data_IF_281661267603
#
_entry.id   IF_281661267603
#
_cell.length_a   1.000
_cell.length_b   1.000
_cell.length_c   1.000
_cell.angle_alpha   90.00
_cell.angle_beta   90.00
_cell.angle_gamma   90.00
#
_symmetry.space_group_name_H-M   'P 1'
#
loop_
_entity.id
_entity.type
_entity.pdbx_description
1 polymer ?
#
# COMPACT_ATOMS: atom_id res chain seq x y z
N UNK A 1 -2.51 9.59 -0.22
CA UNK A 1 -1.60 9.19 -1.00
C UNK A 1 -2.07 7.47 -1.52
N UNK A 2 -3.22 6.93 -1.56
CA UNK A 2 -3.81 5.92 -2.52
C UNK A 2 -4.23 7.25 -3.65
N UNK A 3 -4.91 8.02 -3.65
CA UNK A 3 -5.68 8.48 -4.22
C UNK A 3 -4.56 9.02 -5.14
N UNK A 4 -3.41 9.95 -4.91
CA UNK A 4 -2.47 10.72 -5.97
C UNK A 4 -1.81 9.59 -6.88
N UNK A 5 -1.90 8.20 -6.34
CA UNK A 5 -0.70 6.78 -6.84
C UNK A 5 -1.91 6.16 -8.07
N UNK A 6 -3.25 6.44 -7.18
CA UNK A 6 -4.17 5.70 -8.42
C UNK A 6 -4.80 6.54 -9.45
N UNK A 7 -4.73 7.90 -9.26
CA UNK A 7 -5.12 8.70 -10.58
C UNK A 7 -3.73 9.78 -11.55
N UNK A 8 -2.44 8.96 -10.51
CA UNK A 8 -1.28 10.00 -11.41
C UNK A 8 -1.02 10.72 -11.22
N UNK A 9 -1.18 11.38 -9.87
CA UNK A 9 -1.20 12.67 -9.17
C UNK A 9 -0.07 12.92 -8.86
N UNK A 10 1.07 13.77 -7.97
CA UNK A 10 1.97 14.41 -7.21
C UNK A 10 1.14 13.89 -5.96
N UNK A 11 1.88 13.15 -4.95
CA UNK A 11 1.58 13.24 -3.85
C UNK A 11 1.96 14.52 -2.82
N UNK A 12 0.97 14.59 -2.08
CA UNK A 12 1.22 15.77 -1.46
C UNK A 12 2.95 15.29 -0.59
N UNK A 13 3.54 16.28 -0.17
CA UNK A 13 4.71 16.20 0.55
C UNK A 13 4.15 15.76 2.04
N UNK A 14 5.68 14.94 2.61
CA UNK A 14 5.22 14.45 4.04
C UNK A 14 4.87 15.30 4.69
N UNK A 15 5.71 16.51 4.82
CA UNK A 15 5.57 17.64 5.89
C UNK A 15 4.11 18.36 5.83
N UNK A 16 3.46 18.36 4.58
CA UNK A 16 1.87 18.70 4.73
C UNK A 16 0.95 17.88 5.69
N UNK A 17 1.29 16.25 5.10
CA UNK A 17 0.61 15.37 5.67
C UNK A 17 1.10 15.85 7.04
N UNK A 18 2.43 15.82 7.87
CA UNK A 18 2.47 15.94 9.27
C UNK A 18 1.98 17.09 9.91
N UNK A 19 1.70 18.05 9.38
CA UNK A 19 0.48 19.64 9.56
C UNK A 19 -0.52 19.24 9.51
N UNK A 20 -1.38 18.54 8.61
CA UNK A 20 -2.82 18.23 8.52
C UNK A 20 -3.39 17.48 9.44
N UNK A 21 -2.59 16.50 10.05
CA UNK A 21 -2.59 15.87 11.23
C UNK A 21 -2.27 15.64 12.40
N UNK A 22 -1.75 16.79 12.67
CA UNK A 22 -0.99 17.62 13.97
C UNK A 22 0.01 16.44 14.52
N UNK A 23 1.31 15.91 13.59
CA UNK A 23 1.93 14.93 13.94
C UNK A 23 3.18 16.40 13.74
N UNK A 24 3.96 15.28 15.21
CA UNK A 24 5.34 16.43 15.64
C UNK A 24 6.63 16.12 14.72
N UNK A 25 6.65 15.79 13.25
CA UNK A 25 7.45 15.45 12.57
C UNK A 25 7.30 14.91 11.26
N UNK A 26 7.92 15.30 10.10
CA UNK A 26 7.96 14.60 8.57
C UNK A 26 8.21 13.08 9.26
N UNK A 27 9.38 13.07 9.97
CA UNK A 27 10.18 11.56 10.08
C UNK A 27 9.29 10.46 10.51
N UNK A 28 8.38 11.30 12.02
CA UNK A 28 7.24 10.70 12.57
C UNK A 28 6.27 10.10 11.78
N UNK A 29 5.55 11.26 10.71
CA UNK A 29 4.71 10.89 10.06
C UNK A 29 5.06 9.52 8.93
N UNK A 30 6.21 9.97 8.06
CA UNK A 30 6.67 8.86 7.61
C UNK A 30 6.34 7.11 8.10
N UNK A 31 7.22 7.40 9.51
CA UNK A 31 7.10 6.19 9.75
C UNK A 31 6.27 5.43 10.45
N UNK A 32 5.16 6.29 10.53
CA UNK A 32 3.97 5.98 10.83
C UNK A 32 2.77 5.43 9.24
N UNK A 33 3.48 6.15 8.44
CA UNK A 33 2.72 5.55 7.06
C UNK A 33 3.65 4.18 7.07
N UNK A 34 4.77 4.01 6.79
CA UNK A 34 5.81 2.82 6.66
C UNK A 34 5.02 1.62 8.05
N UNK A 35 4.70 1.97 8.88
CA UNK A 35 3.86 1.04 10.08
C UNK A 35 2.59 0.64 9.11
N UNK A 36 1.42 1.66 8.98
CA UNK A 36 0.31 1.28 7.85
C UNK A 36 0.33 -0.03 7.17
N UNK A 37 1.69 0.59 5.95
CA UNK A 37 1.77 -0.39 4.94
C UNK A 37 2.15 -1.83 5.52
N UNK A 38 2.79 -1.91 6.46
CA UNK A 38 3.50 -2.92 6.72
C UNK A 38 2.36 -3.75 7.21
N UNK A 39 1.48 -3.12 8.17
CA UNK A 39 0.25 -4.17 9.02
C UNK A 39 -0.62 -4.29 8.04
N UNK A 40 -0.79 -3.22 6.72
CA UNK A 40 -1.37 -3.96 5.86
C UNK A 40 -1.43 -4.76 4.70
N UNK A 41 -0.12 -4.82 4.46
CA UNK A 41 0.69 -6.58 3.65
C UNK A 41 0.08 -7.13 4.78
N UNK A 42 0.42 -7.24 6.06
CA UNK A 42 0.45 -8.80 6.41
C UNK A 42 -0.88 -8.82 7.05
N UNK A 43 -1.74 -8.00 7.10
CA UNK A 43 -3.02 -8.78 7.05
C UNK A 43 -3.42 -9.15 5.73
N UNK A 44 -3.32 -8.28 4.80
CA UNK A 44 -3.81 -9.28 3.40
C UNK A 44 -2.93 -10.50 2.95
N UNK A 45 -1.88 -10.48 3.37
CA UNK A 45 -1.17 -12.17 3.50
C UNK A 45 -2.29 -13.12 4.18
N UNK A 46 -2.50 -12.72 5.88
CA UNK A 46 -2.91 -13.40 6.05
C UNK A 46 -4.19 -13.83 6.01
N UNK A 47 -4.94 -12.78 5.08
CA UNK A 47 -6.52 -13.38 4.34
C UNK A 47 -5.91 -14.00 3.30
N UNK A 48 -4.92 -14.20 2.27
CA UNK A 48 -4.53 -14.89 1.41
C UNK A 48 -4.45 -16.31 1.41
N UNK A 49 -3.49 -16.55 2.78
CA UNK A 49 -3.51 -17.80 3.35
C UNK A 49 -5.15 -18.50 3.47
N UNK A 50 -5.98 -18.12 3.89
CA UNK A 50 -7.14 -18.80 4.12
C UNK A 50 -7.54 -18.52 3.26
N UNK A 51 -6.99 -18.53 1.52
CA UNK A 51 -8.02 -18.66 0.22
C UNK A 51 -7.10 -19.75 -0.33
N UNK A 52 -6.06 -20.06 -0.20
CA UNK A 52 -5.11 -21.10 -0.60
C UNK A 52 -4.91 -22.51 0.23
N UNK A 53 -4.74 -23.34 -1.02
CA UNK A 53 -4.71 -25.05 -0.83
C UNK A 53 -3.40 -25.00 0.26
N UNK A 54 -2.22 -24.34 0.05
CA UNK A 54 -1.18 -24.56 0.27
C UNK A 54 -0.44 -23.05 0.70
N UNK A 55 0.55 -23.26 1.83
CA UNK A 55 1.55 -21.97 2.31
C UNK A 55 2.31 -21.80 1.34
N UNK A 56 2.65 -22.95 0.78
CA UNK A 56 3.52 -22.29 -0.53
C UNK A 56 3.05 -21.83 -1.65
N UNK A 57 1.44 -21.62 -1.77
CA UNK A 57 0.89 -21.27 -3.11
C UNK A 57 1.01 -19.52 -2.20
N UNK A 58 1.21 -19.36 -1.10
CA UNK A 58 1.12 -18.17 -0.76
C UNK A 58 1.09 -16.65 -1.69
N UNK A 59 2.90 -17.03 -2.25
CA UNK A 59 3.85 -15.90 -2.77
C UNK A 59 3.39 -15.73 -4.21
N UNK A 60 2.68 -16.69 -4.44
CA UNK A 60 2.35 -16.79 -6.00
C UNK A 60 1.20 -16.37 -6.12
N UNK A 61 0.42 -16.31 -5.31
CA UNK A 61 -1.11 -15.47 -5.27
C UNK A 61 -1.08 -14.27 -4.94
N UNK A 62 0.02 -13.98 -3.84
CA UNK A 62 0.40 -12.78 -3.87
C UNK A 62 0.89 -12.01 -4.73
N UNK A 63 1.85 -12.28 -5.12
CA UNK A 63 2.39 -11.52 -6.82
C UNK A 63 0.93 -11.65 -7.80
N UNK A 64 0.66 -12.38 -7.98
CA UNK A 64 -0.84 -12.68 -9.28
C UNK A 64 -1.73 -11.28 -8.43
N UNK A 65 -2.02 -11.07 -7.41
CA UNK A 65 -2.85 -10.35 -6.49
C UNK A 65 -2.22 -8.56 -7.16
N UNK A 66 -1.01 -8.82 -6.86
CA UNK A 66 -0.02 -7.48 -6.95
C UNK A 66 -0.13 -6.92 -8.72
N UNK A 67 -0.22 -8.02 -9.73
CA UNK A 67 -0.01 -7.60 -10.38
C UNK A 67 -1.62 -7.40 -11.39
N UNK A 68 -2.61 -8.11 -10.79
CA UNK A 68 -3.71 -7.36 -10.68
C UNK A 68 -3.99 -5.95 -10.32
N UNK A 69 -3.44 -5.57 -9.51
CA UNK A 69 -3.66 -4.24 -8.71
C UNK A 69 -3.16 -3.29 -9.81
N UNK A 70 -1.97 -3.52 -10.35
CA UNK A 70 -0.49 -2.90 -10.94
C UNK A 70 -1.21 -2.64 -12.65
N UNK A 71 -2.06 -3.61 -12.80
CA UNK A 71 -2.80 -3.82 -14.60
C UNK A 71 -3.59 -2.72 -14.69
N UNK A 72 -4.79 -2.10 -13.65
CA UNK A 72 -5.38 -0.69 -13.94
C UNK A 72 -4.34 0.80 -13.45
N UNK A 73 -3.24 0.80 -13.46
CA UNK A 73 -2.69 1.89 -12.96
C UNK A 73 -1.74 2.17 -14.60
N UNK A 74 -1.92 1.61 -15.84
CA UNK A 74 -1.46 2.07 -16.87
C UNK A 74 -2.52 1.31 -17.97
N UNK A 75 -3.20 2.64 -17.68
CA UNK A 75 -4.79 2.78 -18.96
C UNK A 75 -4.59 4.29 -19.30
N UNK A 76 -2.95 4.78 -19.63
CA UNK A 76 -3.93 6.28 -20.69
C UNK A 76 -4.36 5.66 -21.74
N UNK A 77 -5.28 6.49 -22.15
CA UNK A 77 -6.52 6.70 -23.89
C UNK A 77 -5.47 7.42 -24.53
#
# INVERSE_FOLDING_TARGET
MLEPTLNNKESEPMKAVAARYGIASESTAFNMLLTVKRRFKATLRTHLRITVLSDADIDEEWQEMLNFFGKDTQKPE
#
